data_IF_493337537492
#
_entry.id   IF_493337537492
#
_cell.length_a   1.000
_cell.length_b   1.000
_cell.length_c   1.000
_cell.angle_alpha   90.00
_cell.angle_beta   90.00
_cell.angle_gamma   90.00
#
_symmetry.space_group_name_H-M   'P 1'
#
loop_
_entity.id
_entity.type
_entity.pdbx_description
1 polymer ?
#
# COMPACT_ATOMS: atom_id res chain seq x y z
N UNK A 1 59.70 -4.51 6.45
CA UNK A 1 58.51 -3.40 6.20
C UNK A 1 57.42 -4.07 6.09
N UNK A 2 56.91 -3.10 7.33
CA UNK A 2 55.06 -3.39 7.47
C UNK A 2 54.28 -2.60 6.66
N UNK A 3 53.27 -3.28 5.86
CA UNK A 3 52.67 -2.40 5.30
C UNK A 3 51.21 -2.64 5.83
N UNK A 4 50.52 -1.37 6.29
CA UNK A 4 49.25 -1.07 6.81
C UNK A 4 48.19 -1.81 6.66
N UNK A 5 47.05 -2.08 7.08
CA UNK A 5 45.90 -2.74 6.92
C UNK A 5 45.15 -1.48 7.12
N UNK A 6 44.45 -0.99 5.44
CA UNK A 6 43.15 -0.03 5.91
C UNK A 6 42.28 -0.80 5.86
N UNK A 7 41.02 -0.47 7.34
CA UNK A 7 40.33 -1.18 7.30
C UNK A 7 38.81 0.05 6.83
N UNK A 8 38.69 -0.24 5.85
CA UNK A 8 37.13 0.95 5.67
C UNK A 8 36.16 0.86 6.15
N UNK A 9 36.00 1.68 7.33
CA UNK A 9 35.07 1.14 8.35
C UNK A 9 33.47 1.70 7.50
N UNK A 10 32.65 0.52 7.59
CA UNK A 10 31.06 1.06 7.10
C UNK A 10 30.30 0.91 8.43
N UNK A 11 29.79 2.34 8.53
CA UNK A 11 28.88 3.21 9.22
C UNK A 11 27.74 1.71 8.97
N UNK A 12 27.50 0.74 9.42
CA UNK A 12 26.19 0.37 9.92
C UNK A 12 25.19 1.09 10.89
N UNK A 13 24.46 1.95 10.11
CA UNK A 13 23.31 2.45 11.44
C UNK A 13 22.53 1.42 11.19
N UNK A 14 22.12 1.30 13.02
CA UNK A 14 21.26 0.16 13.31
C UNK A 14 19.79 0.64 13.13
N UNK A 15 18.63 0.54 12.28
CA UNK A 15 17.48 1.33 12.60
C UNK A 15 16.88 0.96 13.28
N UNK A 16 16.28 1.89 14.41
CA UNK A 16 15.58 2.08 15.46
C UNK A 16 14.20 1.78 15.23
N UNK A 17 13.84 1.13 14.43
CA UNK A 17 12.46 0.60 14.27
C UNK A 17 11.43 1.30 15.54
N UNK A 18 10.82 1.96 16.07
CA UNK A 18 9.50 2.12 16.83
C UNK A 18 8.78 2.09 16.79
N UNK A 19 8.00 0.67 16.16
CA UNK A 19 6.91 0.51 15.61
C UNK A 19 6.17 -0.18 17.22
N UNK A 20 5.33 0.40 17.99
CA UNK A 20 4.17 -0.36 18.81
C UNK A 20 2.84 -0.11 18.22
N UNK A 21 2.35 -1.40 17.74
CA UNK A 21 1.18 -1.92 17.63
C UNK A 21 0.71 -2.23 19.28
N UNK A 22 -0.24 -1.91 19.36
CA UNK A 22 -1.38 -2.44 20.57
C UNK A 22 -2.68 -3.30 19.68
N UNK A 23 -3.18 -4.07 19.21
CA UNK A 23 -4.15 -5.25 19.26
C UNK A 23 -5.27 -5.10 20.54
N UNK A 24 -6.14 -4.25 20.72
CA UNK A 24 -7.42 -4.41 21.40
C UNK A 24 -8.00 -5.12 21.03
N UNK A 25 -7.97 -6.64 21.59
CA UNK A 25 -8.43 -8.08 21.80
C UNK A 25 -10.06 -7.30 22.67
N UNK A 26 -11.25 -7.00 22.31
CA UNK A 26 -12.59 -6.96 23.37
C UNK A 26 -12.82 -7.98 24.02
N UNK A 27 -13.08 -8.79 24.96
CA UNK A 27 -13.25 -9.35 26.01
C UNK A 27 -14.58 -10.01 25.74
N UNK A 28 -15.03 -11.37 25.32
CA UNK A 28 -15.76 -12.56 25.55
C UNK A 28 -16.64 -12.23 27.03
N UNK A 29 -17.06 -11.14 27.08
CA UNK A 29 -18.03 -11.47 28.78
C UNK A 29 -19.08 -12.27 28.53
N UNK A 30 -18.66 -13.98 29.87
CA UNK A 30 -19.53 -14.58 29.66
C UNK A 30 -20.74 -13.75 30.99
N UNK A 31 -21.99 -14.10 30.58
CA UNK A 31 -23.32 -13.64 31.06
C UNK A 31 -23.70 -15.10 31.82
N UNK A 32 -23.48 -14.46 33.45
CA UNK A 32 -24.14 -15.24 34.41
C UNK A 32 -25.37 -14.57 34.65
N UNK A 33 -27.01 -15.06 34.96
CA UNK A 33 -28.08 -13.99 35.06
C UNK A 33 -28.38 -14.09 36.77
N UNK A 34 -28.57 -12.81 36.98
CA UNK A 34 -29.78 -12.04 37.72
C UNK A 34 -30.06 -12.87 38.95
N UNK A 35 -29.91 -12.46 40.11
CA UNK A 35 -30.89 -12.36 41.18
C UNK A 35 -31.13 -10.95 41.61
N UNK A 36 -32.59 -10.63 41.82
CA UNK A 36 -33.46 -9.46 42.21
C UNK A 36 -32.86 -9.21 43.95
N UNK A 37 -32.91 -8.03 44.07
CA UNK A 37 -32.80 -7.13 45.47
C UNK A 37 -31.85 -6.51 45.97
N UNK A 38 -31.50 -5.29 45.85
CA UNK A 38 -31.55 -4.06 47.23
C UNK A 38 -31.41 -2.79 46.35
N UNK A 39 -32.22 -2.51 46.38
CA UNK A 39 -32.01 -0.50 45.91
C UNK A 39 -31.36 0.42 46.89
N UNK A 40 -29.90 0.15 47.33
CA UNK A 40 -28.84 1.75 48.10
C UNK A 40 -27.56 1.07 47.20
N UNK A 41 -26.75 1.71 46.24
CA UNK A 41 -25.45 2.56 46.32
C UNK A 41 -25.00 2.84 45.01
N UNK A 42 -25.61 4.21 44.79
CA UNK A 42 -24.50 5.02 44.41
C UNK A 42 -22.98 5.30 44.60
N UNK A 43 -22.29 4.22 44.69
CA UNK A 43 -21.13 3.79 45.24
C UNK A 43 -20.33 2.71 44.72
N UNK A 44 -20.49 2.47 43.83
CA UNK A 44 -19.44 1.31 42.99
C UNK A 44 -18.64 2.11 41.65
N UNK A 45 -17.16 2.58 42.59
CA UNK A 45 -16.65 3.02 41.82
C UNK A 45 -15.75 2.16 40.70
N UNK A 46 -16.19 1.85 39.18
CA UNK A 46 -16.24 0.92 38.60
C UNK A 46 -14.37 0.39 38.02
N UNK A 47 -13.82 -0.39 38.61
CA UNK A 47 -12.71 -0.59 38.03
C UNK A 47 -12.57 -0.73 36.87
N UNK A 48 -13.41 -0.94 35.72
CA UNK A 48 -13.30 -0.88 34.52
C UNK A 48 -13.55 0.81 33.88
N UNK A 49 -13.96 1.68 34.37
CA UNK A 49 -13.67 2.75 34.32
C UNK A 49 -12.78 3.23 34.67
N UNK A 50 -12.08 3.31 35.65
CA UNK A 50 -10.09 3.30 35.97
C UNK A 50 -9.69 2.87 35.10
N UNK A 51 -9.76 1.26 34.50
CA UNK A 51 -8.88 1.16 33.77
C UNK A 51 -9.51 1.50 31.73
N UNK A 52 -10.35 2.07 31.76
CA UNK A 52 -10.74 2.87 30.78
C UNK A 52 -10.08 3.95 30.52
N UNK A 53 -10.14 4.63 31.34
CA UNK A 53 -9.46 5.90 31.93
C UNK A 53 -7.96 6.09 31.30
N UNK A 54 -7.01 4.78 32.03
CA UNK A 54 -6.05 5.02 31.91
C UNK A 54 -5.53 4.38 30.29
N UNK A 55 -6.22 3.41 30.01
CA UNK A 55 -5.74 2.88 28.54
C UNK A 55 -6.34 4.32 27.55
N UNK A 56 -6.67 5.19 27.88
CA UNK A 56 -7.38 6.01 26.99
C UNK A 56 -6.05 7.27 26.97
N UNK A 57 -6.07 7.29 28.54
CA UNK A 57 -4.57 8.12 28.89
C UNK A 57 -3.21 7.69 27.83
N UNK A 58 -3.35 6.29 28.18
CA UNK A 58 -1.77 5.94 27.27
C UNK A 58 -1.90 5.66 25.76
N UNK A 59 -2.93 5.58 25.25
CA UNK A 59 -3.20 5.80 24.07
C UNK A 59 -3.32 7.33 23.44
N UNK A 60 -3.53 8.18 24.01
CA UNK A 60 -3.00 9.58 24.03
C UNK A 60 -1.32 9.47 24.34
N UNK A 61 -0.85 9.52 25.16
CA UNK A 61 0.86 9.48 25.36
C UNK A 61 1.32 8.58 23.94
N UNK A 62 1.14 7.54 23.60
CA UNK A 62 1.36 6.75 22.47
C UNK A 62 1.05 7.50 21.42
N UNK A 63 0.15 7.85 21.07
CA UNK A 63 -0.14 8.80 19.99
C UNK A 63 0.77 10.10 19.74
N UNK A 64 0.93 10.90 21.05
CA UNK A 64 1.78 12.08 21.21
C UNK A 64 2.92 12.20 20.81
N UNK A 65 3.74 10.96 21.32
CA UNK A 65 4.78 10.53 20.99
C UNK A 65 5.26 10.11 19.69
N UNK A 66 4.21 9.05 18.85
CA UNK A 66 4.57 8.83 17.54
C UNK A 66 4.57 10.51 16.55
N UNK A 67 3.02 10.82 16.93
CA UNK A 67 3.35 12.18 15.94
C UNK A 67 4.86 13.21 16.28
N UNK A 68 5.38 13.07 17.53
CA UNK A 68 6.17 14.09 17.64
C UNK A 68 7.42 13.06 16.54
N UNK A 69 8.10 11.57 16.77
CA UNK A 69 8.35 10.85 16.06
C UNK A 69 7.98 11.22 14.54
N UNK A 70 7.30 10.95 13.89
CA UNK A 70 6.57 11.33 12.76
C UNK A 70 7.07 13.10 12.22
N UNK A 71 6.40 14.12 12.62
CA UNK A 71 7.34 15.17 12.58
C UNK A 71 8.90 15.62 12.59
N UNK A 72 9.63 14.59 13.50
CA UNK A 72 11.29 14.64 12.93
C UNK A 72 11.46 14.00 11.53
N UNK A 73 10.75 12.65 11.46
CA UNK A 73 11.21 11.44 9.87
C UNK A 73 10.73 13.04 8.81
N UNK A 74 9.49 13.39 9.14
CA UNK A 74 9.17 14.03 8.00
C UNK A 74 10.35 15.65 7.56
N UNK A 75 10.59 16.04 8.86
CA UNK A 75 11.59 16.86 8.69
C UNK A 75 13.29 16.59 8.44
N UNK A 76 13.30 15.43 8.15
CA UNK A 76 14.88 14.73 8.11
C UNK A 76 14.88 14.21 6.38
N UNK A 77 13.91 13.81 5.98
CA UNK A 77 13.61 12.70 5.09
C UNK A 77 13.32 13.15 3.91
N UNK A 78 13.07 14.83 3.17
CA UNK A 78 13.20 15.64 2.61
C UNK A 78 14.39 15.41 1.53
N UNK A 79 15.56 15.50 2.33
CA UNK A 79 16.68 15.52 2.19
C UNK A 79 17.98 14.26 1.51
N UNK A 80 16.55 13.58 2.35
CA UNK A 80 17.64 11.80 2.40
C UNK A 80 16.90 11.07 1.04
N UNK A 81 15.88 11.70 0.71
CA UNK A 81 15.32 11.13 -0.55
C UNK A 81 15.46 11.67 -1.99
N UNK A 82 16.04 13.06 -1.82
CA UNK A 82 16.22 14.10 -3.10
C UNK A 82 16.61 13.64 -4.12
N UNK A 83 16.35 13.03 -5.46
CA UNK A 83 16.83 12.79 -6.77
C UNK A 83 16.53 10.75 -6.64
N UNK A 84 16.84 10.43 -5.82
CA UNK A 84 16.02 8.76 -5.69
C UNK A 84 15.33 8.02 -6.70
N UNK A 85 13.99 8.74 -7.03
CA UNK A 85 13.28 8.73 -7.68
C UNK A 85 13.30 9.44 -9.28
N UNK A 86 14.77 10.21 -9.19
CA UNK A 86 14.43 11.22 -10.48
C UNK A 86 14.94 10.13 -12.10
N UNK A 87 14.10 11.14 -12.85
CA UNK A 87 13.56 10.52 -14.21
C UNK A 87 12.65 9.28 -14.13
N UNK A 88 12.15 8.88 -12.81
CA UNK A 88 11.28 6.96 -12.76
C UNK A 88 9.92 8.33 -13.16
N UNK A 89 9.09 7.29 -13.70
CA UNK A 89 7.75 7.45 -14.22
C UNK A 89 6.97 7.09 -13.11
N UNK A 90 5.99 7.11 -12.25
CA UNK A 90 5.22 6.68 -11.03
C UNK A 90 3.90 7.04 -10.92
N UNK A 91 2.99 6.21 -11.19
CA UNK A 91 1.64 6.07 -11.21
C UNK A 91 1.01 5.80 -9.64
N UNK A 92 -0.21 6.99 -9.28
CA UNK A 92 -0.81 6.17 -8.19
C UNK A 92 -2.32 5.77 -8.74
N UNK A 93 -2.77 4.49 -7.93
CA UNK A 93 -3.95 3.77 -8.46
C UNK A 93 -4.55 3.81 -6.87
N UNK A 94 -5.71 4.60 -6.44
CA UNK A 94 -6.68 4.70 -5.33
C UNK A 94 -7.36 3.80 -5.18
N UNK A 95 -7.99 3.24 -4.50
CA UNK A 95 -9.65 2.83 -4.29
C UNK A 95 -10.32 3.93 -3.86
N UNK A 96 -11.87 3.54 -4.16
CA UNK A 96 -13.00 4.24 -3.82
C UNK A 96 -12.79 4.79 -2.69
N UNK A 97 -12.59 3.73 -1.47
CA UNK A 97 -12.86 4.34 0.03
C UNK A 97 -11.22 5.02 0.11
N UNK A 98 -9.86 5.22 -0.55
CA UNK A 98 -8.87 5.64 -0.26
C UNK A 98 -9.29 6.85 0.56
N UNK A 99 -8.47 7.27 1.79
CA UNK A 99 -8.26 8.40 2.15
C UNK A 99 -7.49 9.76 0.97
N UNK A 100 -8.45 10.80 0.76
CA UNK A 100 -7.61 11.78 -0.19
C UNK A 100 -6.54 12.21 0.94
N UNK A 101 -6.46 12.39 1.89
CA UNK A 101 -4.99 13.01 2.46
C UNK A 101 -3.93 11.84 2.28
N UNK A 102 -4.28 10.64 2.40
CA UNK A 102 -3.42 9.48 2.47
C UNK A 102 -2.51 9.48 1.05
N UNK A 103 -3.59 9.66 0.19
CA UNK A 103 -3.09 9.83 -1.57
C UNK A 103 -2.04 11.05 -1.48
N UNK A 104 -2.63 11.83 -1.43
CA UNK A 104 -1.78 13.28 -1.40
C UNK A 104 -0.64 12.67 -0.52
N UNK A 105 -0.64 12.62 0.71
CA UNK A 105 1.03 12.25 1.57
C UNK A 105 1.73 11.70 0.26
N UNK A 106 1.35 10.27 0.08
CA UNK A 106 2.13 9.41 -1.25
C UNK A 106 2.30 10.11 -1.87
N UNK A 107 1.86 10.80 -2.87
CA UNK A 107 2.39 11.59 -3.93
C UNK A 107 3.33 12.84 -3.54
N UNK A 108 3.04 13.51 -2.29
CA UNK A 108 3.87 14.22 -2.24
C UNK A 108 5.40 13.77 -1.89
N UNK A 109 5.26 12.95 -1.08
CA UNK A 109 6.83 11.64 -1.05
C UNK A 109 7.40 11.75 -1.85
N UNK A 110 6.54 11.01 -3.06
CA UNK A 110 7.11 11.01 -4.28
C UNK A 110 7.76 11.87 -4.82
N UNK A 111 6.61 13.00 -5.30
CA UNK A 111 7.50 14.18 -5.47
C UNK A 111 8.59 14.87 -5.32
N UNK A 112 8.62 14.71 -3.79
CA UNK A 112 9.89 15.18 -2.78
C UNK A 112 10.77 14.08 -3.43
N UNK A 113 10.81 12.94 -3.84
CA UNK A 113 12.31 11.47 -4.02
C UNK A 113 12.47 12.36 -5.27
N UNK A 114 11.39 12.76 -6.50
CA UNK A 114 12.06 13.20 -7.80
C UNK A 114 11.50 12.36 -8.90
N UNK A 115 10.05 11.70 -8.26
CA UNK A 115 9.30 10.70 -9.30
C UNK A 115 9.04 11.62 -10.60
N UNK A 116 8.93 11.37 -11.56
CA UNK A 116 7.70 12.25 -12.72
C UNK A 116 6.45 11.39 -12.45
N UNK A 117 5.40 12.21 -12.04
CA UNK A 117 3.94 12.07 -11.84
C UNK A 117 3.43 11.38 -13.21
N UNK A 118 3.21 10.36 -13.01
CA UNK A 118 2.24 9.78 -14.61
C UNK A 118 0.68 9.75 -14.39
N UNK A 119 0.38 10.53 -13.22
CA UNK A 119 -1.09 10.82 -12.79
C UNK A 119 -1.55 9.80 -11.70
N UNK A 120 -2.67 10.27 -11.35
CA UNK A 120 -3.34 9.18 -10.67
C UNK A 120 -4.78 8.78 -11.45
N UNK A 121 -5.05 7.44 -11.44
CA UNK A 121 -6.28 6.77 -10.83
C UNK A 121 -6.95 6.45 -9.79
N UNK A 122 -8.34 6.97 -9.83
CA UNK A 122 -9.02 6.83 -8.60
C UNK A 122 -10.25 5.77 -8.81
N UNK A 123 -10.16 4.18 -8.84
CA UNK A 123 -11.60 2.95 -8.33
C UNK A 123 -12.34 4.00 -7.87
N UNK A 124 -13.62 4.00 -8.98
CA UNK A 124 -14.91 4.11 -7.98
C UNK A 124 -15.30 2.82 -6.83
N UNK A 125 -15.47 2.46 -5.99
CA UNK A 125 -16.23 1.62 -5.51
C UNK A 125 -17.46 0.37 -6.02
N UNK A 126 -17.82 0.78 -7.29
CA UNK A 126 -18.21 -0.18 -7.82
C UNK A 126 -17.12 -1.29 -8.86
N UNK A 127 -16.10 -0.71 -8.71
CA UNK A 127 -14.77 -1.34 -9.28
C UNK A 127 -14.37 -2.29 -8.67
N UNK A 128 -14.23 -2.61 -7.76
CA UNK A 128 -14.08 -4.25 -6.68
C UNK A 128 -15.53 -4.43 -6.03
N UNK A 129 -16.16 -4.59 -6.14
CA UNK A 129 -17.74 -4.65 -5.34
C UNK A 129 -18.22 -5.92 -7.00
N UNK A 130 -19.00 -6.62 -6.56
CA UNK A 130 -19.66 -8.22 -7.55
C UNK A 130 -20.69 -7.45 -8.09
N UNK A 131 -21.35 -5.99 -8.12
CA UNK A 131 -21.86 -5.46 -8.70
C UNK A 131 -21.70 -4.97 -10.34
N UNK A 132 -20.27 -4.49 -10.04
CA UNK A 132 -19.33 -4.16 -11.43
C UNK A 132 -19.41 -5.34 -11.91
N UNK A 133 -18.66 -6.49 -11.36
CA UNK A 133 -17.86 -7.22 -12.00
C UNK A 133 -18.06 -8.13 -13.54
N UNK A 134 -19.55 -8.16 -13.68
CA UNK A 134 -19.76 -8.91 -15.29
C UNK A 134 -19.45 -7.37 -16.42
N UNK A 135 -19.74 -6.35 -16.07
CA UNK A 135 -19.68 -4.85 -16.78
C UNK A 135 -18.39 -4.75 -17.11
N UNK A 136 -17.65 -5.13 -15.93
CA UNK A 136 -15.77 -4.56 -16.06
C UNK A 136 -15.49 -5.40 -16.92
N UNK A 137 -15.59 -6.95 -16.44
CA UNK A 137 -15.31 -7.47 -17.49
C UNK A 137 -15.56 -7.87 -19.05
N UNK A 138 -16.86 -7.29 -19.16
CA UNK A 138 -16.80 -7.20 -20.63
C UNK A 138 -16.59 -5.78 -21.18
N UNK A 139 -16.19 -4.76 -20.34
CA UNK A 139 -15.43 -3.68 -21.16
C UNK A 139 -13.84 -4.00 -21.65
N UNK A 140 -13.53 -4.81 -20.70
CA UNK A 140 -11.88 -4.62 -20.53
C UNK A 140 -11.64 -6.59 -21.86
N UNK A 141 -12.77 -7.27 -21.69
CA UNK A 141 -12.50 -8.17 -23.19
C UNK A 141 -13.02 -7.38 -24.70
N UNK A 142 -13.74 -5.96 -24.49
CA UNK A 142 -13.67 -5.51 -25.74
C UNK A 142 -12.80 -4.40 -25.93
N UNK A 143 -12.10 -4.09 -24.75
CA UNK A 143 -11.28 -2.88 -24.87
C UNK A 143 -9.71 -3.01 -24.37
N UNK A 144 -9.50 -4.46 -24.60
CA UNK A 144 -8.12 -5.25 -24.23
C UNK A 144 -7.14 -4.65 -24.87
N UNK A 145 -5.89 -3.70 -24.76
CA UNK A 145 -4.74 -3.41 -25.62
C UNK A 145 -4.12 -4.51 -26.51
N UNK A 146 -4.04 -3.75 -27.43
CA UNK A 146 -2.86 -4.75 -28.65
C UNK A 146 -1.77 -5.35 -27.91
N UNK A 147 -1.49 -6.87 -27.95
CA UNK A 147 -0.60 -7.56 -27.74
C UNK A 147 -1.22 -7.93 -25.52
N UNK A 148 -2.12 -7.20 -25.41
CA UNK A 148 -1.90 -7.73 -24.01
C UNK A 148 -3.14 -9.50 -23.91
N UNK A 149 -2.67 -10.24 -22.92
CA UNK A 149 -3.39 -11.02 -22.58
C UNK A 149 -4.07 -11.47 -21.22
N UNK A 150 -5.66 -12.10 -21.16
CA UNK A 150 -6.10 -12.30 -20.63
C UNK A 150 -5.91 -13.78 -19.73
N UNK A 151 -5.99 -13.92 -18.62
CA UNK A 151 -5.64 -14.77 -18.11
C UNK A 151 -7.45 -16.05 -18.52
N UNK A 152 -7.06 -17.46 -18.83
CA UNK A 152 -8.12 -18.35 -19.23
C UNK A 152 -8.44 -19.06 -18.05
N UNK A 153 -8.51 -19.38 -17.33
CA UNK A 153 -7.91 -19.99 -15.76
C UNK A 153 -8.71 -19.49 -14.60
N UNK A 154 -8.24 -18.39 -14.42
CA UNK A 154 -8.48 -17.28 -13.34
C UNK A 154 -9.59 -15.80 -13.62
N UNK A 155 -11.13 -16.61 -13.92
CA UNK A 155 -11.90 -15.12 -14.34
C UNK A 155 -12.38 -14.20 -13.54
N UNK A 156 -11.78 -13.95 -12.64
CA UNK A 156 -12.38 -13.02 -11.37
C UNK A 156 -12.00 -11.54 -12.04
N UNK A 157 -12.77 -10.80 -11.72
CA UNK A 157 -12.84 -9.45 -12.12
C UNK A 157 -11.66 -8.24 -12.04
N UNK A 158 -11.05 -8.35 -11.03
CA UNK A 158 -9.81 -8.14 -10.32
C UNK A 158 -8.81 -8.40 -11.47
N UNK A 159 -8.42 -9.97 -11.57
CA UNK A 159 -7.61 -10.19 -12.01
C UNK A 159 -7.89 -9.71 -13.57
N UNK A 160 -8.51 -10.29 -14.45
CA UNK A 160 -8.34 -9.48 -15.75
C UNK A 160 -8.56 -7.98 -16.03
N UNK A 161 -9.09 -6.86 -15.28
CA UNK A 161 -9.07 -5.68 -15.10
C UNK A 161 -7.31 -5.02 -14.76
N UNK A 162 -6.59 -5.68 -13.61
CA UNK A 162 -5.29 -5.85 -13.44
C UNK A 162 -4.42 -5.90 -14.63
N UNK A 163 -4.53 -7.17 -15.72
CA UNK A 163 -4.25 -7.21 -16.40
C UNK A 163 -4.35 -6.34 -18.06
N UNK A 164 -4.98 -5.77 -17.85
CA UNK A 164 -5.82 -4.93 -19.18
C UNK A 164 -5.41 -3.51 -18.68
N UNK A 165 -5.12 -3.09 -17.18
CA UNK A 165 -4.93 -1.79 -16.83
C UNK A 165 -3.06 -1.90 -16.61
N UNK A 166 -3.09 -3.04 -16.45
CA UNK A 166 -0.65 -3.19 -16.57
C UNK A 166 -0.65 -3.41 -18.04
N UNK A 167 -1.19 -3.70 -18.79
CA UNK A 167 -0.95 -3.13 -20.20
C UNK A 167 -0.86 -2.15 -20.91
N UNK A 168 -2.13 -1.55 -20.30
CA UNK A 168 -2.15 -0.01 -20.67
C UNK A 168 -1.74 0.87 -19.96
N UNK A 169 -1.31 0.69 -19.07
CA UNK A 169 -0.11 1.86 -18.12
C UNK A 169 1.53 1.75 -18.08
N UNK A 170 1.66 0.68 -18.07
CA UNK A 170 3.09 0.34 -17.73
C UNK A 170 3.51 0.31 -18.77
N UNK A 171 5.14 0.45 -18.90
CA UNK A 171 6.46 0.72 -19.55
C UNK A 171 7.04 -1.27 -19.24
N UNK A 172 7.10 -1.48 -20.47
CA UNK A 172 8.04 -2.37 -20.71
C UNK A 172 9.28 -2.97 -19.82
N UNK A 173 9.45 -3.89 -18.92
CA UNK A 173 10.89 -3.33 -18.05
C UNK A 173 11.90 -4.10 -18.72
N UNK A 174 12.51 -4.64 -19.76
CA UNK A 174 13.09 -4.44 -20.88
C UNK A 174 13.45 -3.42 -21.53
N UNK A 175 12.86 -3.12 -22.40
CA UNK A 175 13.00 -1.84 -23.58
C UNK A 175 12.89 -0.60 -23.36
N UNK A 176 11.58 -0.36 -21.73
CA UNK A 176 11.62 1.06 -21.42
C UNK A 176 10.64 1.52 -22.48
N UNK A 177 9.76 0.95 -23.05
CA UNK A 177 9.06 1.50 -24.47
C UNK A 177 7.63 1.06 -23.55
N UNK A 178 6.15 2.13 -23.48
CA UNK A 178 4.97 1.95 -23.14
C UNK A 178 4.42 0.85 -24.04
N UNK A 179 3.95 -0.18 -23.03
CA UNK A 179 3.32 -1.72 -23.46
C UNK A 179 2.37 -1.28 -24.10
N UNK A 180 1.33 -0.02 -24.21
CA UNK A 180 0.24 0.40 -25.17
C UNK A 180 0.32 1.71 -25.54
N UNK A 181 0.02 1.39 -26.98
CA UNK A 181 -0.12 3.01 -27.70
C UNK A 181 -0.71 3.90 -26.83
N UNK A 182 -1.16 5.16 -27.05
CA UNK A 182 -1.64 6.23 -26.27
C UNK A 182 -3.52 6.00 -26.38
N UNK A 183 -3.33 5.71 -27.91
CA UNK A 183 -4.61 5.78 -28.36
C UNK A 183 -5.32 4.39 -27.38
N UNK A 184 -5.25 3.13 -27.49
CA UNK A 184 -4.99 1.84 -26.64
C UNK A 184 -5.49 2.44 -25.08
N UNK A 185 -4.51 2.72 -24.83
CA UNK A 185 -4.61 3.44 -22.87
C UNK A 185 -5.98 4.47 -23.20
N UNK A 186 -5.71 4.92 -24.00
CA UNK A 186 -7.25 6.31 -23.46
C UNK A 186 -8.25 5.52 -23.46
N UNK A 187 -8.77 4.37 -24.74
CA UNK A 187 -9.76 3.79 -25.05
C UNK A 187 -10.19 2.59 -24.07
N UNK A 188 -9.25 2.06 -23.56
CA UNK A 188 -9.58 1.34 -22.10
C UNK A 188 -10.24 2.30 -20.80
N UNK A 189 -8.90 3.04 -20.55
CA UNK A 189 -9.26 4.44 -19.49
C UNK A 189 -10.90 5.31 -19.65
N UNK A 190 -11.01 5.49 -21.09
CA UNK A 190 -12.00 6.02 -21.40
C UNK A 190 -13.73 5.15 -21.02
N UNK A 191 -13.86 4.05 -21.56
CA UNK A 191 -14.59 3.07 -21.72
C UNK A 191 -14.56 2.74 -20.54
N UNK A 192 -14.02 2.21 -19.38
CA UNK A 192 -13.46 2.12 -17.82
C UNK A 192 -14.21 3.45 -17.14
N UNK A 193 -13.68 4.40 -17.47
CA UNK A 193 -14.42 6.06 -16.84
C UNK A 193 -16.40 6.15 -17.54
N UNK A 194 -16.61 6.27 -18.14
CA UNK A 194 -17.84 6.11 -18.82
C UNK A 194 -18.87 5.13 -18.72
N UNK A 195 -18.00 3.68 -18.17
CA UNK A 195 -18.99 2.42 -17.22
C UNK A 195 -19.17 3.21 -15.96
N UNK A 196 -18.39 3.89 -15.05
CA UNK A 196 -18.82 4.48 -13.85
C UNK A 196 -17.73 3.65 -12.96
N UNK A 197 -16.36 3.00 -13.46
CA UNK A 197 -15.21 2.75 -13.09
C UNK A 197 -14.68 3.27 -12.08
N UNK A 198 -13.56 3.89 -13.09
CA UNK A 198 -12.69 4.64 -12.83
C UNK A 198 -12.73 6.42 -12.94
N UNK A 199 -12.11 7.50 -12.22
CA UNK A 199 -11.95 8.35 -12.34
C UNK A 199 -10.56 8.77 -12.06
N UNK A 200 -10.40 10.01 -13.07
CA UNK A 200 -8.75 10.84 -13.15
C UNK A 200 -8.97 11.86 -14.39
N UNK A 201 -7.89 12.73 -14.12
CA UNK A 201 -7.56 14.01 -14.89
C UNK A 201 -7.27 13.60 -15.66
N UNK A 202 -8.25 14.78 -16.96
CA UNK A 202 -7.79 14.44 -18.45
C UNK A 202 -6.26 14.90 -19.01
N UNK A 203 -5.58 14.22 -19.98
CA UNK A 203 -4.37 13.95 -20.46
C UNK A 203 -3.42 14.03 -18.93
N UNK A 204 -3.59 13.44 -17.81
CA UNK A 204 -2.82 13.40 -17.02
C UNK A 204 -1.99 12.27 -16.95
N UNK A 205 -2.91 10.77 -17.55
CA UNK A 205 -2.36 9.66 -17.49
C UNK A 205 -1.09 9.25 -18.57
N UNK A 206 -0.02 9.12 -18.21
CA UNK A 206 1.35 8.39 -18.80
C UNK A 206 1.72 7.21 -18.20
N UNK A 207 2.36 6.36 -19.54
CA UNK A 207 2.98 5.01 -18.99
C UNK A 207 4.24 5.11 -17.97
N UNK A 208 3.58 4.26 -16.96
CA UNK A 208 4.57 4.46 -15.45
C UNK A 208 5.50 3.58 -15.46
N UNK A 209 6.69 3.56 -14.63
CA UNK A 209 7.65 2.30 -14.50
C UNK A 209 7.36 1.27 -13.50
N UNK A 210 6.60 2.61 -12.38
CA UNK A 210 6.10 1.70 -10.83
C UNK A 210 4.89 2.21 -10.66
N UNK A 211 4.16 1.39 -10.27
CA UNK A 211 3.00 1.64 -10.07
C UNK A 211 2.95 1.42 -8.09
N UNK A 212 1.95 2.44 -7.30
CA UNK A 212 1.85 2.73 -5.78
C UNK A 212 0.28 2.58 -5.90
N UNK A 213 -0.32 1.38 -5.30
CA UNK A 213 -1.86 0.74 -4.84
C UNK A 213 -1.86 1.39 -3.90
N UNK A 214 -2.84 2.97 -3.60
CA UNK A 214 -3.02 3.32 -2.17
C UNK A 214 -4.94 2.71 -1.94
N UNK A 215 -4.70 1.81 -0.98
CA UNK A 215 -6.06 1.16 -0.38
C UNK A 215 -6.99 1.95 0.44
N UNK A 216 -7.97 1.91 0.99
CA UNK A 216 -8.40 2.57 1.72
C UNK A 216 -9.04 1.70 3.15
N UNK A 217 -10.41 1.91 3.50
CA UNK A 217 -10.56 0.51 4.72
C UNK A 217 -10.64 -0.80 4.04
N UNK A 218 -11.30 -1.30 3.14
CA UNK A 218 -11.61 -2.13 2.49
C UNK A 218 -12.98 -2.89 2.58
N UNK A 219 -13.71 -3.81 2.14
CA UNK A 219 -14.63 -4.38 1.86
C UNK A 219 -14.77 -5.62 2.32
N UNK A 220 -15.52 -6.34 2.16
CA UNK A 220 -15.95 -7.33 1.95
C UNK A 220 -15.06 -8.61 1.43
N UNK A 221 -14.88 -9.87 1.57
CA UNK A 221 -14.20 -11.04 0.96
C UNK A 221 -14.29 -10.80 -0.48
N UNK A 222 -15.08 -10.38 -0.92
CA UNK A 222 -14.90 -10.24 -2.50
C UNK A 222 -13.96 -9.18 -3.14
N UNK A 223 -14.54 -8.02 -2.58
CA UNK A 223 -13.44 -6.94 -2.40
C UNK A 223 -11.82 -7.15 -2.14
N UNK A 224 -11.57 -7.90 -1.36
CA UNK A 224 -10.23 -8.05 -0.97
C UNK A 224 -9.51 -9.10 -1.95
N UNK A 225 -10.11 -9.96 -2.34
CA UNK A 225 -9.89 -11.03 -3.28
C UNK A 225 -9.60 -10.32 -4.95
N UNK A 226 -10.12 -9.26 -5.13
CA UNK A 226 -10.29 -8.82 -6.29
C UNK A 226 -8.95 -7.50 -6.09
N UNK A 227 -8.79 -7.60 -5.35
CA UNK A 227 -8.12 -6.45 -4.91
C UNK A 227 -6.36 -7.08 -5.14
N UNK A 228 -6.42 -8.02 -4.25
CA UNK A 228 -5.22 -8.92 -4.08
C UNK A 228 -4.87 -9.53 -5.84
N UNK A 229 -6.05 -9.79 -6.19
CA UNK A 229 -5.84 -10.21 -7.59
C UNK A 229 -5.21 -9.21 -8.61
N UNK A 230 -5.79 -8.26 -8.81
CA UNK A 230 -5.74 -7.11 -9.18
C UNK A 230 -4.09 -6.74 -9.00
N UNK A 231 -3.53 -6.41 -7.75
CA UNK A 231 -2.17 -6.16 -7.26
C UNK A 231 -1.29 -7.49 -8.07
N UNK A 232 -1.73 -8.32 -7.84
CA UNK A 232 -0.71 -9.88 -8.52
C UNK A 232 -0.78 -9.33 -10.14
N UNK A 233 -1.59 -9.06 -10.74
CA UNK A 233 -1.79 -8.78 -12.16
C UNK A 233 -0.86 -7.77 -12.74
N UNK A 234 -0.66 -6.66 -11.88
CA UNK A 234 -0.04 -5.85 -12.63
C UNK A 234 1.50 -6.46 -11.95
N UNK A 235 1.48 -7.20 -11.25
CA UNK A 235 2.98 -7.54 -10.37
C UNK A 235 3.72 -7.88 -12.11
N UNK A 236 2.94 -9.48 -11.76
CA UNK A 236 3.29 -9.92 -12.76
C UNK A 236 3.26 -9.72 -14.45
N UNK A 237 2.88 -8.19 -15.04
CA UNK A 237 3.22 -7.53 -16.05
C UNK A 237 4.62 -6.84 -15.85
N UNK A 238 5.41 -7.41 -14.71
CA UNK A 238 6.58 -6.54 -14.33
C UNK A 238 6.57 -5.30 -13.98
N UNK A 239 5.23 -4.87 -13.05
CA UNK A 239 5.23 -3.88 -12.86
C UNK A 239 6.11 -3.78 -11.43
N UNK A 240 7.11 -2.77 -11.02
CA UNK A 240 7.68 -2.38 -9.44
C UNK A 240 6.56 -1.26 -9.01
N UNK A 241 5.75 -2.30 -8.26
CA UNK A 241 4.67 -2.56 -7.37
C UNK A 241 4.52 -1.91 -5.82
N UNK A 242 4.12 -1.42 -5.22
CA UNK A 242 3.88 -1.34 -3.95
C UNK A 242 2.69 -0.92 -3.75
N UNK A 243 1.93 -2.06 -2.66
CA UNK A 243 0.36 -1.83 -2.39
C UNK A 243 0.70 -1.18 -0.44
N UNK A 244 -0.09 0.21 -0.59
CA UNK A 244 -0.15 1.01 0.73
C UNK A 244 -1.27 0.56 1.26
N UNK A 245 -1.78 0.80 2.97
CA UNK A 245 -2.58 0.92 3.04
C UNK A 245 -2.67 1.19 4.74
N UNK A 246 -3.98 1.37 5.49
CA UNK A 246 -3.75 1.86 6.93
C UNK A 246 -3.77 0.38 7.61
N UNK A 247 -3.05 0.69 8.55
CA UNK A 247 -2.59 -0.76 9.63
C UNK A 247 -3.77 -1.71 9.68
N UNK A 248 -4.99 -1.27 9.82
CA UNK A 248 -5.75 -2.47 9.80
C UNK A 248 -5.76 -4.09 8.06
N UNK A 249 -5.52 -2.90 7.61
CA UNK A 249 -5.28 -3.76 6.25
C UNK A 249 -4.23 -5.13 6.05
N UNK A 250 -3.04 -4.74 7.17
CA UNK A 250 -1.96 -5.61 7.56
C UNK A 250 -2.60 -7.07 8.93
N UNK A 251 -3.60 -6.94 9.28
CA UNK A 251 -4.12 -7.98 10.28
C UNK A 251 -4.76 -8.89 9.56
N UNK A 252 -4.68 -10.02 10.35
CA UNK A 252 -4.97 -11.19 9.81
C UNK A 252 -5.88 -11.28 8.64
N UNK A 253 -5.78 -11.84 7.96
CA UNK A 253 -6.94 -12.16 6.43
C UNK A 253 -7.28 -10.73 5.71
N UNK A 254 -6.48 -9.73 6.30
CA UNK A 254 -6.59 -8.41 5.70
C UNK A 254 -5.48 -8.26 4.27
N UNK A 255 -6.01 -7.16 3.31
CA UNK A 255 -5.44 -7.44 1.68
C UNK A 255 -3.91 -7.58 2.07
N UNK A 256 -3.11 -6.85 3.03
CA UNK A 256 -1.44 -6.45 3.21
C UNK A 256 -1.43 -7.84 3.65
N UNK A 257 -1.97 -8.53 4.79
CA UNK A 257 -1.47 -9.59 5.26
C UNK A 257 -1.58 -11.35 4.21
N UNK A 258 -2.63 -11.11 3.30
CA UNK A 258 -2.51 -12.00 2.20
C UNK A 258 -1.12 -11.90 0.96
N UNK A 259 -1.39 -10.29 0.87
CA UNK A 259 0.07 -10.62 0.29
C UNK A 259 1.54 -10.43 0.74
N UNK A 260 1.73 -10.51 1.78
CA UNK A 260 2.42 -11.02 2.60
C UNK A 260 2.99 -12.60 2.78
N UNK A 261 1.52 -12.65 3.00
CA UNK A 261 1.55 -14.95 2.97
C UNK A 261 2.06 -15.13 2.04
N UNK A 262 1.15 -14.89 0.85
CA UNK A 262 1.76 -15.14 -0.36
C UNK A 262 3.39 -14.95 -0.99
N UNK A 263 3.76 -13.99 -0.77
CA UNK A 263 5.36 -13.43 -1.09
C UNK A 263 6.46 -14.37 0.08
N UNK A 264 6.10 -14.58 1.22
CA UNK A 264 6.84 -15.53 2.15
C UNK A 264 6.73 -17.18 2.20
N UNK A 265 5.80 -17.71 1.18
CA UNK A 265 5.38 -18.98 1.01
C UNK A 265 6.45 -20.08 0.93
N UNK A 266 7.31 -19.50 0.99
CA UNK A 266 8.79 -20.92 0.71
C UNK A 266 10.03 -20.77 1.26
N UNK A 267 10.59 -19.68 0.62
CA UNK A 267 11.94 -19.80 0.81
C UNK A 267 12.64 -18.35 0.76
N UNK A 268 11.81 -17.61 1.74
CA UNK A 268 12.52 -16.02 2.17
C UNK A 268 11.71 -14.98 0.77
N UNK A 269 11.73 -13.75 1.25
CA UNK A 269 10.92 -12.88 0.26
C UNK A 269 11.47 -13.00 -1.30
N UNK A 270 10.93 -13.12 -1.97
CA UNK A 270 10.69 -13.23 -3.64
C UNK A 270 11.59 -12.05 -4.09
N UNK A 271 12.65 -11.81 -4.87
CA UNK A 271 12.60 -10.37 -5.50
C UNK A 271 11.58 -9.91 -6.02
N UNK A 272 10.50 -10.71 -7.06
CA UNK A 272 9.61 -10.14 -7.89
C UNK A 272 8.48 -9.83 -6.78
N UNK A 273 8.42 -9.51 -5.82
CA UNK A 273 7.09 -9.72 -5.27
C UNK A 273 6.87 -8.42 -5.29
N UNK A 274 5.32 -8.37 -4.27
CA UNK A 274 4.83 -6.78 -4.39
C UNK A 274 5.45 -6.04 -3.23
N UNK A 275 5.80 -5.38 -2.66
CA UNK A 275 6.47 -4.54 -1.33
C UNK A 275 5.27 -3.82 -1.10
N UNK A 276 4.99 -4.17 0.31
CA UNK A 276 3.52 -3.78 1.38
C UNK A 276 4.22 -2.86 2.12
N UNK A 277 3.44 -1.78 2.52
CA UNK A 277 3.26 -0.88 3.52
C UNK A 277 1.99 -0.49 4.27
N UNK A 278 2.18 -0.75 5.57
CA UNK A 278 0.88 -0.65 6.64
C UNK A 278 0.72 0.71 6.92
N UNK A 279 0.14 1.27 7.87
CA UNK A 279 -0.05 2.95 8.22
C UNK A 279 -0.01 3.63 7.17
N UNK A 280 0.20 3.78 6.22
CA UNK A 280 -0.04 4.98 5.42
C UNK A 280 -0.53 5.95 5.85
N UNK A 281 -1.45 6.72 6.94
CA UNK A 281 -2.12 7.46 7.66
C UNK A 281 -0.84 8.56 8.47
N UNK A 282 0.15 7.63 8.56
CA UNK A 282 1.42 8.15 9.09
C UNK A 282 2.38 8.89 7.74
N UNK A 283 3.37 9.71 8.51
CA UNK A 283 4.20 9.97 7.28
C UNK A 283 5.91 9.61 7.15
N UNK A 284 5.75 8.72 8.31
CA UNK A 284 7.30 7.35 8.00
C UNK A 284 6.28 6.19 6.93
N UNK A 285 5.08 5.94 7.02
CA UNK A 285 4.73 4.99 5.90
C UNK A 285 4.69 5.42 4.60
N UNK A 286 4.42 6.91 4.86
CA UNK A 286 4.64 7.55 3.46
C UNK A 286 5.94 7.34 3.03
N UNK A 287 6.91 7.85 3.70
CA UNK A 287 8.20 7.83 3.21
C UNK A 287 8.72 6.72 3.26
N UNK A 288 8.37 5.11 3.80
CA UNK A 288 8.21 4.04 3.22
C UNK A 288 8.03 3.62 1.89
N UNK A 289 6.86 4.31 1.55
CA UNK A 289 6.34 3.95 0.23
C UNK A 289 7.10 4.31 -0.80
N UNK A 290 7.89 5.44 -0.76
CA UNK A 290 8.64 6.32 -1.40
C UNK A 290 10.05 5.37 -1.73
N UNK A 291 10.50 5.09 -0.48
CA UNK A 291 11.81 3.97 -0.22
C UNK A 291 11.20 2.67 -0.94
N UNK A 292 10.21 2.28 -1.22
CA UNK A 292 9.71 0.74 -1.72
C UNK A 292 9.93 0.84 -2.40
N UNK A 293 9.20 2.29 -3.52
CA UNK A 293 9.24 2.15 -5.00
C UNK A 293 11.26 2.32 -5.68
N UNK A 294 11.50 2.97 -4.91
CA UNK A 294 13.18 2.84 -4.97
C UNK A 294 13.95 1.36 -4.69
N UNK A 295 13.26 0.63 -3.72
CA UNK A 295 13.77 -1.01 -3.91
C UNK A 295 12.94 -1.91 -4.83
N UNK A 296 12.22 -1.33 -4.75
CA UNK A 296 11.34 -2.04 -6.18
C UNK A 296 12.07 -2.05 -7.53
N UNK A 297 12.28 -0.77 -7.78
CA UNK A 297 13.06 -0.28 -9.09
C UNK A 297 14.60 -0.75 -8.92
N UNK A 298 15.14 -1.27 -8.20
CA UNK A 298 16.60 -2.03 -7.88
C UNK A 298 16.03 -3.54 -7.56
N UNK A 299 15.31 -3.95 -7.98
CA UNK A 299 14.84 -5.64 -8.38
C UNK A 299 14.88 -6.21 -6.38
N UNK A 300 14.47 -5.23 -5.67
CA UNK A 300 14.10 -5.50 -3.94
C UNK A 300 12.45 -5.33 -3.32
N UNK A 301 12.03 -6.41 -2.61
CA UNK A 301 10.85 -6.01 -2.24
C UNK A 301 10.83 -6.24 -0.72
N UNK A 302 10.15 -5.89 -0.05
CA UNK A 302 9.70 -6.04 1.08
C UNK A 302 8.10 -6.05 2.17
N UNK A 303 8.19 -6.15 3.13
CA UNK A 303 7.06 -5.46 3.65
C UNK A 303 7.41 -4.40 4.82
N UNK A 304 6.50 -3.75 4.31
CA UNK A 304 6.90 -2.18 5.52
C UNK A 304 5.83 -1.72 6.83
N UNK A 305 6.30 -1.16 7.50
CA UNK A 305 5.30 -0.38 8.58
C UNK A 305 5.24 -0.97 9.78
N UNK A 306 4.05 -0.95 10.97
CA UNK A 306 4.10 -1.07 12.52
C UNK A 306 3.31 -2.17 12.72
N UNK A 307 2.99 -3.02 11.79
CA UNK A 307 2.53 -4.22 12.08
C UNK A 307 3.26 -5.72 12.42
N UNK A 308 2.99 -6.33 12.99
CA UNK A 308 3.67 -7.38 13.66
C UNK A 308 3.99 -7.91 12.66
N UNK A 309 3.85 -8.48 11.40
CA UNK A 309 3.62 -8.73 10.09
C UNK A 309 4.82 -7.94 9.09
N UNK A 310 5.32 -7.01 9.05
CA UNK A 310 6.12 -6.02 8.81
C UNK A 310 7.60 -6.41 8.78
N UNK A 311 8.54 -6.78 8.32
CA UNK A 311 10.15 -6.92 8.06
C UNK A 311 10.68 -6.31 8.31
N UNK A 312 10.38 -4.41 8.53
CA UNK A 312 10.97 -3.35 8.91
C UNK A 312 9.96 -2.42 9.33
N UNK A 313 10.64 -1.01 9.21
CA UNK A 313 9.41 0.27 9.56
C UNK A 313 9.74 0.78 8.38
N UNK A 314 10.67 0.44 7.60
CA UNK A 314 10.73 1.04 6.32
C UNK A 314 12.30 0.23 5.48
N UNK A 315 12.03 0.43 3.62
CA UNK A 315 13.56 -0.37 3.40
C UNK A 315 14.48 0.40 4.26
N UNK A 316 15.88 0.41 4.01
CA UNK A 316 17.11 0.90 4.31
C UNK A 316 17.19 2.34 3.34
N UNK A 317 17.71 3.61 3.79
CA UNK A 317 17.99 4.27 2.63
C UNK A 317 18.93 4.15 1.35
N UNK A 318 18.87 4.27 0.20
CA UNK A 318 19.66 4.04 -0.87
C UNK A 318 21.05 4.61 -0.35
N UNK A 319 22.19 4.14 -0.54
CA UNK A 319 23.81 4.95 -0.50
C UNK A 319 23.53 5.94 -1.37
N UNK A 320 23.78 6.86 -0.88
CA UNK A 320 24.61 7.97 -1.55
C UNK A 320 25.56 7.90 -2.43
N UNK A 321 25.34 8.28 -3.53
CA UNK A 321 26.96 8.43 -4.57
C UNK A 321 27.77 9.64 -3.80
#
# INVERSE_FOLDING_TARGET
MAVQKSSRSALVIAGLGFGVALGVAAGTMVLAPNMEGTSAAVASDDPIREEHRALLQENKEIQAQSDSADSLISGLSADALAGSLEGRDVSIIATGDAAEGDVAGVRNMLNSAGAVDSGTITMTNEFLHPEGADKIKSIVANVLPAGAELDEQDLSAGRHTGQALAAALLRDPESAEPMASSEDRGALLQALREAGFLNYEDGTILPAQAVVVVMGRGGDEYYHDNLVAFANSLNEAGTYGVLAGRLQAAGEGGVIDTLRTEAGGGEGPSPDAISTVDSINRDFAQLAVALAVVEQLGDGSGAYGASESADAAAPPLPEGE
#
